data_IF_246312572116
#
_entry.id   IF_246312572116
#
_cell.length_a   1.000
_cell.length_b   1.000
_cell.length_c   1.000
_cell.angle_alpha   90.00
_cell.angle_beta   90.00
_cell.angle_gamma   90.00
#
_symmetry.space_group_name_H-M   'P 1'
#
loop_
_entity.id
_entity.type
_entity.pdbx_description
1 polymer ?
#
# COMPACT_ATOMS: atom_id res chain seq x y z
N UNK A 1 -10.67 28.03 5.61
CA UNK A 1 -10.04 29.24 5.96
C UNK A 1 -8.34 29.22 5.00
N UNK A 2 -7.43 30.42 4.57
CA UNK A 2 -6.16 30.08 3.87
C UNK A 2 -5.52 29.37 5.32
N UNK A 3 -4.60 28.19 4.34
CA UNK A 3 -3.69 27.63 6.02
C UNK A 3 -2.07 28.00 5.30
N UNK A 4 -1.56 27.56 6.03
CA UNK A 4 -0.03 27.50 6.09
C UNK A 4 0.76 27.34 4.58
N UNK A 5 0.11 26.27 3.96
CA UNK A 5 0.36 25.69 2.66
C UNK A 5 0.37 26.84 1.40
N UNK A 6 -0.48 27.45 1.75
CA UNK A 6 -1.26 29.05 0.77
C UNK A 6 -0.43 29.85 0.93
N UNK A 7 1.18 29.66 1.42
CA UNK A 7 2.23 30.53 1.15
C UNK A 7 2.99 29.96 0.69
N UNK A 8 3.00 28.96 -0.43
CA UNK A 8 3.84 28.12 -1.13
C UNK A 8 3.16 28.13 -2.38
N UNK A 9 4.31 28.22 -3.57
CA UNK A 9 3.81 28.38 -4.73
C UNK A 9 2.95 27.31 -5.39
N UNK A 10 2.04 26.52 -4.87
CA UNK A 10 1.92 24.77 -4.91
C UNK A 10 0.30 24.85 -5.45
N UNK A 11 -0.45 25.63 -5.53
CA UNK A 11 -2.04 25.59 -5.99
C UNK A 11 -2.03 24.73 -6.97
N UNK A 12 -3.49 23.87 -7.21
CA UNK A 12 -3.30 23.57 -8.36
C UNK A 12 -5.12 23.88 -9.14
N UNK A 13 -5.47 24.45 -8.07
CA UNK A 13 -6.90 24.70 -8.14
C UNK A 13 -6.88 26.05 -7.84
N UNK A 14 -8.04 27.23 -8.10
CA UNK A 14 -8.38 28.57 -8.21
C UNK A 14 -9.13 28.22 -6.66
N UNK A 15 -8.51 27.40 -5.91
CA UNK A 15 -8.76 27.55 -4.18
C UNK A 15 -7.87 27.40 -3.39
N UNK A 16 -7.89 27.90 -2.21
CA UNK A 16 -7.09 27.40 -0.55
C UNK A 16 -6.53 25.89 -0.28
N UNK A 17 -5.52 25.73 -0.25
CA UNK A 17 -4.76 24.11 -0.08
C UNK A 17 -5.80 23.34 0.63
N UNK A 18 -6.76 23.25 1.21
CA UNK A 18 -7.61 22.64 1.96
C UNK A 18 -8.44 21.80 1.01
N UNK A 19 -8.48 22.45 -0.39
CA UNK A 19 -9.42 21.46 -1.23
C UNK A 19 -9.22 21.02 -2.60
N UNK A 20 -9.08 19.96 -2.99
CA UNK A 20 -9.15 19.43 -4.01
C UNK A 20 -9.95 19.32 -5.20
N UNK A 21 -9.71 19.52 -6.65
CA UNK A 21 -10.34 19.60 -7.82
C UNK A 21 -11.12 18.77 -7.63
N UNK A 22 -12.62 18.97 -7.76
CA UNK A 22 -14.03 18.58 -7.81
C UNK A 22 -14.34 18.18 -6.79
N UNK A 23 -14.20 18.43 -5.46
CA UNK A 23 -14.61 18.26 -4.16
C UNK A 23 -15.33 16.84 -3.95
N UNK A 24 -14.54 15.46 -4.82
CA UNK A 24 -14.81 14.44 -4.55
C UNK A 24 -15.01 14.30 -2.99
N UNK A 25 -15.77 13.37 -2.64
CA UNK A 25 -15.91 13.04 -0.87
C UNK A 25 -15.11 11.88 -1.33
N UNK A 26 -14.94 11.02 -2.04
CA UNK A 26 -14.21 9.97 -1.65
C UNK A 26 -12.17 10.33 -2.28
N UNK A 27 -12.06 11.61 -2.25
CA UNK A 27 -10.63 11.91 -2.70
C UNK A 27 -9.88 11.17 -1.62
N UNK A 28 -8.97 11.05 -1.37
CA UNK A 28 -7.64 10.52 -0.50
C UNK A 28 -5.78 11.04 -0.77
N UNK A 29 -5.51 10.98 -0.23
CA UNK A 29 -3.78 11.53 -0.32
C UNK A 29 -3.27 10.44 0.74
N UNK A 30 -2.32 10.02 0.14
CA UNK A 30 -2.31 8.90 1.11
C UNK A 30 -0.76 8.31 1.15
N UNK A 31 0.03 7.91 2.16
CA UNK A 31 0.83 7.30 1.94
C UNK A 31 1.10 5.73 2.71
N UNK A 32 1.59 5.01 2.01
CA UNK A 32 2.10 3.94 2.64
C UNK A 32 3.11 2.90 2.73
N UNK A 33 3.63 2.43 3.91
CA UNK A 33 4.73 1.87 3.89
C UNK A 33 4.57 0.18 3.95
N UNK A 34 5.57 -0.76 3.77
CA UNK A 34 6.22 -1.83 4.61
C UNK A 34 7.76 -2.05 4.52
N UNK A 35 8.10 -2.29 6.00
CA UNK A 35 9.19 -2.74 5.86
C UNK A 35 9.55 -4.02 6.45
N UNK A 36 10.47 -4.90 5.97
CA UNK A 36 10.40 -6.22 6.87
C UNK A 36 12.15 -6.30 6.64
N UNK A 37 12.37 -7.20 7.93
CA UNK A 37 13.84 -8.00 8.26
C UNK A 37 14.38 -8.78 7.06
N UNK A 38 15.66 -9.21 6.66
CA UNK A 38 15.72 -10.27 5.34
C UNK A 38 15.77 -11.38 6.02
N UNK A 39 16.01 -11.60 7.35
CA UNK A 39 15.88 -13.39 7.59
C UNK A 39 14.04 -13.15 8.01
N UNK A 40 13.01 -12.55 8.06
CA UNK A 40 11.63 -12.82 7.96
C UNK A 40 11.21 -12.85 9.25
N UNK A 41 12.05 -12.52 10.21
CA UNK A 41 11.45 -12.56 11.72
C UNK A 41 11.01 -11.66 11.92
N UNK A 42 10.69 -10.10 11.34
CA UNK A 42 10.12 -9.12 11.68
C UNK A 42 9.38 -8.11 10.57
N UNK A 43 8.02 -7.77 10.50
CA UNK A 43 8.05 -6.85 9.32
C UNK A 43 7.06 -5.88 10.02
N UNK A 44 6.81 -4.76 9.10
CA UNK A 44 5.93 -3.92 9.97
C UNK A 44 5.34 -2.89 8.70
N UNK A 45 3.95 -2.66 8.50
CA UNK A 45 3.19 -2.30 7.29
C UNK A 45 2.16 -1.10 7.89
N UNK A 46 2.11 0.28 7.33
CA UNK A 46 1.23 1.09 7.99
C UNK A 46 1.31 2.05 6.66
N UNK A 47 -0.07 3.39 7.01
CA UNK A 47 -0.51 3.62 6.29
C UNK A 47 -1.13 5.19 6.72
N UNK A 48 -1.09 6.37 5.97
CA UNK A 48 -1.69 7.68 6.76
C UNK A 48 -2.12 7.94 5.62
N UNK A 49 -3.50 8.27 5.40
CA UNK A 49 -4.53 8.72 4.61
C UNK A 49 -5.15 10.43 5.38
N UNK A 50 -5.21 11.40 4.04
CA UNK A 50 -6.01 12.24 4.39
C UNK A 50 -7.17 12.50 3.35
N UNK A 51 -8.19 12.50 3.93
CA UNK A 51 -9.65 12.97 3.61
C UNK A 51 -9.74 14.70 3.38
N UNK A 52 -9.48 15.27 2.51
CA UNK A 52 -9.75 16.30 2.29
C UNK A 52 -11.40 17.16 2.27
N UNK A 53 -11.83 16.40 1.73
CA UNK A 53 -13.47 16.55 1.82
C UNK A 53 -14.52 16.65 3.39
N UNK A 54 -13.69 15.54 3.79
CA UNK A 54 -14.48 15.03 5.30
C UNK A 54 -13.41 15.68 6.45
N UNK A 55 -12.80 16.51 5.74
CA UNK A 55 -11.18 17.35 7.02
C UNK A 55 -10.89 16.25 8.00
N UNK A 56 -10.78 14.96 7.67
CA UNK A 56 -9.73 13.67 8.57
C UNK A 56 -9.26 13.40 7.92
N UNK A 57 -8.21 12.80 8.64
CA UNK A 57 -7.20 11.78 8.93
C UNK A 57 -7.02 10.63 9.63
N UNK A 58 -6.47 9.67 8.94
CA UNK A 58 -6.66 8.12 9.70
C UNK A 58 -4.88 7.85 10.11
N UNK A 59 -4.68 6.39 10.27
CA UNK A 59 -3.41 6.06 10.17
C UNK A 59 -3.40 4.94 10.78
N UNK A 60 -2.71 3.50 10.29
CA UNK A 60 -2.89 2.48 10.85
C UNK A 60 -1.41 1.74 11.32
N UNK A 61 -1.16 0.83 11.93
CA UNK A 61 0.84 0.31 11.87
C UNK A 61 -0.03 -1.23 12.42
N UNK A 62 0.64 -2.06 11.76
CA UNK A 62 0.72 -3.79 11.58
C UNK A 62 1.88 -4.20 11.96
N UNK A 63 2.58 -4.78 12.77
CA UNK A 63 3.45 -5.54 13.20
C UNK A 63 3.41 -6.95 13.04
N UNK A 64 3.81 -7.80 12.26
CA UNK A 64 4.23 -8.99 12.47
C UNK A 64 5.42 -10.00 13.10
N UNK A 65 5.22 -10.23 14.12
CA UNK A 65 6.58 -10.77 15.35
C UNK A 65 5.99 -11.80 15.53
N UNK A 66 6.83 -13.10 15.92
CA UNK A 66 6.71 -14.05 16.86
C UNK A 66 5.50 -14.52 16.52
N UNK A 67 5.30 -15.25 15.28
CA UNK A 67 3.52 -15.98 15.58
C UNK A 67 2.22 -14.92 15.84
N UNK A 68 2.48 -13.83 16.02
CA UNK A 68 1.44 -12.77 15.85
C UNK A 68 1.26 -11.15 15.23
N UNK A 69 0.22 -10.74 14.91
CA UNK A 69 0.30 -9.64 14.32
C UNK A 69 -0.49 -9.23 15.53
N UNK A 70 0.24 -7.38 15.67
CA UNK A 70 0.03 -6.37 16.55
C UNK A 70 -0.16 -5.07 15.57
N UNK A 71 -1.65 -4.68 16.07
CA UNK A 71 -2.22 -3.52 15.02
C UNK A 71 -2.67 -2.43 16.33
N UNK A 72 -2.34 -1.37 15.92
CA UNK A 72 -2.49 0.17 16.13
C UNK A 72 -3.90 1.05 15.45
N UNK A 73 -4.20 1.53 15.29
CA UNK A 73 -5.02 2.64 14.72
C UNK A 73 -6.04 3.94 15.13
N UNK A 74 -5.61 5.05 14.20
CA UNK A 74 -5.64 6.58 14.77
C UNK A 74 -6.48 6.93 13.70
N UNK A 75 -7.44 8.00 14.38
CA UNK A 75 -8.03 8.81 13.42
C UNK A 75 -7.90 10.73 13.88
N UNK A 76 -8.04 11.11 13.16
CA UNK A 76 -8.07 12.76 13.57
C UNK A 76 -8.77 13.58 13.23
N UNK A 77 -9.31 14.41 13.49
CA UNK A 77 -9.66 15.69 12.27
C UNK A 77 -8.96 16.69 11.97
N UNK A 78 -9.17 17.47 10.36
CA UNK A 78 -7.94 18.60 10.22
C UNK A 78 -8.18 19.79 10.02
N UNK A 79 -7.97 20.42 10.52
CA UNK A 79 -8.19 21.74 11.19
C UNK A 79 -7.41 22.95 10.19
N UNK A 80 -6.93 23.09 9.09
CA UNK A 80 -6.44 23.35 8.18
C UNK A 80 -4.35 23.44 7.86
N UNK A 81 -4.18 22.08 8.55
CA UNK A 81 -3.09 21.60 9.35
C UNK A 81 -3.08 20.40 8.25
N UNK A 82 -3.29 20.28 6.98
CA UNK A 82 -3.57 18.47 6.63
C UNK A 82 -2.38 18.36 6.02
N UNK A 83 -0.89 18.75 5.97
CA UNK A 83 0.73 18.50 5.97
C UNK A 83 1.00 18.35 7.22
N UNK A 84 0.15 18.24 8.17
CA UNK A 84 0.64 17.86 9.69
C UNK A 84 0.41 15.91 9.60
N UNK A 85 1.55 15.32 8.98
CA UNK A 85 1.85 14.10 8.92
C UNK A 85 1.72 13.42 10.56
N UNK A 86 0.35 13.87 11.77
CA UNK A 86 0.87 12.94 13.08
C UNK A 86 -1.15 12.63 13.23
N UNK A 87 -0.98 10.97 13.32
CA UNK A 87 -2.82 10.92 13.39
C UNK A 87 -2.11 10.01 14.84
N UNK A 88 -2.98 10.59 16.18
CA UNK A 88 -2.53 9.89 17.05
C UNK A 88 -0.81 9.65 17.93
N UNK A 89 -0.34 7.94 18.05
CA UNK A 89 1.04 8.12 18.08
C UNK A 89 1.86 7.63 16.59
N UNK A 90 1.13 7.57 15.62
CA UNK A 90 1.76 7.22 14.53
C UNK A 90 2.05 8.77 13.65
N UNK A 91 3.52 9.12 13.21
CA UNK A 91 3.78 9.64 12.39
C UNK A 91 4.38 9.72 11.34
N UNK A 92 4.55 10.44 10.25
CA UNK A 92 5.30 10.26 8.68
C UNK A 92 6.17 11.21 8.43
N UNK A 93 7.37 11.65 8.54
CA UNK A 93 8.50 12.64 8.66
C UNK A 93 8.91 12.63 6.88
N UNK A 94 8.62 13.98 6.32
CA UNK A 94 9.78 13.83 5.15
C UNK A 94 10.85 14.63 5.49
N UNK A 95 12.26 13.51 5.20
CA UNK A 95 13.35 14.30 5.88
C UNK A 95 14.37 14.85 4.39
N UNK A 96 13.93 14.03 3.57
CA UNK A 96 14.46 14.50 2.13
C UNK A 96 13.62 13.90 1.93
N UNK A 97 12.90 15.02 0.60
CA UNK A 97 12.04 14.75 -0.13
C UNK A 97 12.80 13.01 -1.38
N UNK A 98 11.64 12.37 -1.20
CA UNK A 98 12.44 11.14 -2.61
C UNK A 98 14.02 10.52 -1.52
N UNK A 99 14.51 10.71 -0.57
CA UNK A 99 15.31 10.07 -0.22
C UNK A 99 15.58 9.59 1.04
N UNK A 100 14.94 10.50 1.91
CA UNK A 100 14.49 10.05 3.58
C UNK A 100 13.75 10.30 4.24
N UNK A 101 12.84 9.19 4.71
CA UNK A 101 11.73 9.60 5.44
C UNK A 101 12.02 9.04 6.98
N UNK A 102 10.90 9.27 7.89
CA UNK A 102 11.35 8.90 9.47
C UNK A 102 9.53 8.05 9.55
N UNK A 103 9.36 7.02 9.78
CA UNK A 103 7.71 6.64 10.49
C UNK A 103 8.27 6.16 11.92
N UNK A 104 7.01 7.01 12.69
CA UNK A 104 7.22 6.71 14.08
C UNK A 104 5.74 6.05 14.56
N UNK A 105 6.03 5.36 15.44
CA UNK A 105 4.76 5.02 16.64
C UNK A 105 5.31 5.03 17.61
N UNK A 106 4.55 6.74 18.86
CA UNK A 106 5.04 6.21 19.81
C UNK A 106 4.50 5.32 20.90
N UNK A 107 5.24 4.95 22.02
CA UNK A 107 4.69 3.88 23.22
C UNK A 107 3.41 5.17 23.31
N UNK A 108 2.30 4.17 24.21
CA UNK A 108 1.46 4.43 25.16
C UNK A 108 0.92 2.83 25.95
N UNK A 109 0.19 3.88 26.84
CA UNK A 109 -0.33 2.42 27.74
C UNK A 109 -1.16 1.33 27.29
N UNK A 110 -1.31 0.14 27.49
CA UNK A 110 -1.76 -0.41 26.96
C UNK A 110 -1.90 -1.09 25.70
N UNK A 111 -0.73 -0.21 24.64
CA UNK A 111 0.08 -0.13 23.76
C UNK A 111 1.06 -1.65 23.48
N UNK A 112 1.13 -2.45 22.75
CA UNK A 112 1.88 -3.71 22.89
C UNK A 112 3.23 -3.43 21.99
N UNK A 113 3.03 -2.34 20.76
CA UNK A 113 4.17 -2.45 19.86
C UNK A 113 4.54 -0.26 20.13
N UNK A 114 5.69 -0.62 19.47
CA UNK A 114 6.26 1.27 19.23
C UNK A 114 7.32 1.01 18.25
N UNK A 115 7.61 2.18 17.69
CA UNK A 115 8.97 1.96 16.52
C UNK A 115 8.99 3.35 16.02
N UNK A 116 10.68 3.25 16.17
CA UNK A 116 11.38 4.13 15.27
C UNK A 116 11.94 3.82 14.06
N UNK A 117 11.70 4.51 13.03
CA UNK A 117 12.55 3.45 11.31
C UNK A 117 12.73 5.26 10.76
N UNK A 118 13.60 4.93 10.18
CA UNK A 118 14.23 5.56 9.19
C UNK A 118 14.29 4.77 7.81
N UNK A 119 13.92 5.34 6.83
CA UNK A 119 13.56 4.63 5.59
C UNK A 119 14.45 5.44 4.55
N UNK A 120 15.56 4.65 4.48
CA UNK A 120 15.94 5.44 2.80
C UNK A 120 16.57 5.48 1.66
N UNK A 121 16.23 5.64 0.36
CA UNK A 121 16.51 5.52 -0.65
C UNK A 121 17.37 6.15 -1.81
N UNK A 122 18.22 5.07 -2.19
CA UNK A 122 18.84 5.69 -3.43
C UNK A 122 18.39 5.51 -5.26
N UNK A 123 17.15 4.79 -4.75
CA UNK A 123 16.62 4.36 -5.68
C UNK A 123 15.28 5.33 -6.55
N UNK A 124 15.23 5.74 -7.34
CA UNK A 124 14.24 6.57 -8.52
C UNK A 124 12.48 6.03 -7.88
N UNK A 125 11.53 6.89 -7.97
CA UNK A 125 10.04 6.36 -7.72
C UNK A 125 9.59 5.70 -9.02
N UNK A 126 8.83 5.04 -8.55
CA UNK A 126 8.45 3.92 -9.51
C UNK A 126 6.88 4.04 -9.78
N UNK A 127 6.97 5.61 -10.88
CA UNK A 127 5.76 5.79 -10.81
C UNK A 127 4.26 5.04 -12.03
N UNK A 128 3.58 5.21 -12.04
CA UNK A 128 2.23 4.60 -12.87
C UNK A 128 2.79 5.20 -14.29
N UNK A 129 2.58 4.87 -15.53
CA UNK A 129 2.50 5.80 -17.24
C UNK A 129 1.47 6.78 -16.80
N UNK A 130 0.64 6.00 -16.11
CA UNK A 130 -0.48 7.40 -16.45
C UNK A 130 -1.66 7.01 -14.93
N UNK A 131 -2.80 8.09 -14.83
CA UNK A 131 -3.43 7.91 -13.69
C UNK A 131 -3.88 6.58 -14.01
N UNK A 132 -4.91 5.94 -13.62
CA UNK A 132 -5.31 4.32 -12.73
C UNK A 132 -6.61 4.75 -12.81
N UNK A 133 -7.48 4.73 -13.58
CA UNK A 133 -8.73 5.24 -14.05
C UNK A 133 -9.52 4.01 -14.19
N UNK A 134 -10.38 3.87 -13.02
CA UNK A 134 -11.70 3.07 -13.66
C UNK A 134 -13.38 3.63 -13.74
N UNK A 135 -13.99 3.22 -15.15
CA UNK A 135 -15.11 4.19 -15.04
C UNK A 135 -15.84 2.84 -15.03
N UNK A 136 -17.62 2.67 -14.11
CA UNK A 136 -18.30 2.10 -14.74
C UNK A 136 -18.77 2.54 -15.89
N UNK A 137 -19.46 1.98 -17.03
CA UNK A 137 -20.23 2.22 -17.96
C UNK A 137 -19.69 3.49 -18.73
N UNK A 138 -18.26 3.95 -18.84
CA UNK A 138 -18.05 4.97 -18.75
C UNK A 138 -18.33 6.11 -18.13
N UNK A 139 -19.68 6.06 -17.53
CA UNK A 139 -19.99 7.08 -16.44
C UNK A 139 -19.49 7.18 -15.09
N UNK A 140 -19.56 6.55 -14.39
CA UNK A 140 -19.59 6.49 -12.97
C UNK A 140 -17.59 6.29 -12.66
N UNK A 141 -17.25 7.57 -12.05
CA UNK A 141 -16.10 7.04 -11.50
C UNK A 141 -15.88 6.10 -10.17
N UNK A 142 -15.13 5.48 -10.80
CA UNK A 142 -14.83 4.03 -9.37
C UNK A 142 -13.32 4.49 -8.73
N UNK A 143 -12.46 4.35 -9.71
CA UNK A 143 -11.02 4.78 -9.19
C UNK A 143 -10.34 5.95 -10.30
N UNK A 144 -9.66 7.14 -9.47
CA UNK A 144 -8.85 7.81 -10.62
C UNK A 144 -7.74 8.56 -9.85
N UNK A 145 -6.59 7.98 -9.77
CA UNK A 145 -5.46 7.74 -8.84
C UNK A 145 -3.92 7.55 -9.25
N UNK A 146 -3.57 9.12 -9.45
CA UNK A 146 -1.97 8.78 -9.18
C UNK A 146 -0.96 7.84 -8.51
N UNK A 147 -0.50 7.05 -8.36
CA UNK A 147 0.59 6.57 -7.55
C UNK A 147 1.90 6.00 -7.68
N UNK A 148 2.91 6.31 -7.02
CA UNK A 148 4.22 5.69 -7.07
C UNK A 148 4.53 5.38 -5.83
N UNK A 149 5.74 3.95 -6.11
CA UNK A 149 6.41 3.40 -5.34
C UNK A 149 7.81 3.23 -5.12
N UNK A 150 8.24 3.20 -3.79
CA UNK A 150 9.79 3.71 -3.69
C UNK A 150 10.21 2.86 -2.98
N UNK A 151 11.09 1.62 -3.66
CA UNK A 151 12.18 0.68 -2.58
C UNK A 151 12.97 1.24 -1.86
N UNK A 152 13.44 0.87 -0.85
CA UNK A 152 14.39 1.00 -0.23
C UNK A 152 14.75 0.39 1.01
N UNK A 153 16.14 0.83 1.79
CA UNK A 153 16.74 0.12 3.35
C UNK A 153 15.87 1.53 4.19
N UNK A 154 15.61 0.33 5.19
CA UNK A 154 15.40 1.27 6.69
C UNK A 154 16.85 1.02 7.89
N UNK A 155 16.25 1.38 8.96
CA UNK A 155 17.19 1.15 10.15
C UNK A 155 16.39 1.66 11.14
N UNK A 156 16.49 1.90 12.59
CA UNK A 156 16.21 1.81 13.33
C UNK A 156 15.24 0.41 14.86
N UNK A 157 14.90 0.85 15.35
CA UNK A 157 14.02 -0.04 16.19
C UNK A 157 12.64 -0.73 16.51
N UNK A 158 12.04 -1.54 16.34
CA UNK A 158 10.87 -1.89 17.01
C UNK A 158 10.62 -2.30 17.96
N UNK A 159 9.79 -2.10 18.81
CA UNK A 159 9.53 -2.68 20.58
C UNK A 159 8.09 -3.42 20.17
N UNK A 160 8.18 -4.22 20.77
CA UNK A 160 7.57 -5.74 20.75
C UNK A 160 7.17 -6.06 22.25
N UNK A 161 5.84 -6.16 23.23
CA UNK A 161 6.00 -6.40 24.42
C UNK A 161 6.70 -6.40 25.39
N UNK A 162 7.62 -5.27 24.89
CA UNK A 162 8.42 -4.48 25.99
C UNK A 162 9.71 -4.59 25.38
N UNK A 163 10.08 -6.23 24.36
CA UNK A 163 11.44 -6.28 23.63
C UNK A 163 11.52 -5.46 22.71
N UNK A 164 12.83 -4.76 22.89
CA UNK A 164 12.98 -3.85 21.51
C UNK A 164 14.14 -4.77 21.19
N UNK A 165 13.94 -4.71 19.27
CA UNK A 165 14.33 -5.48 18.41
C UNK A 165 14.78 -4.33 17.29
N UNK A 166 16.65 -4.51 17.31
CA UNK A 166 16.90 -3.71 16.05
C UNK A 166 16.27 -4.21 14.84
N UNK A 167 16.39 -3.20 13.98
CA UNK A 167 16.14 -3.07 12.48
C UNK A 167 16.89 -3.00 11.37
N UNK A 168 18.14 -2.80 11.59
CA UNK A 168 19.32 -2.32 10.86
C UNK A 168 19.53 -3.19 9.88
N UNK A 169 19.58 -2.82 8.52
CA UNK A 169 19.83 -3.20 7.23
C UNK A 169 18.21 -3.53 6.54
N UNK A 170 17.26 -3.66 7.70
CA UNK A 170 15.70 -3.77 7.03
C UNK A 170 15.84 -3.47 5.41
N UNK A 171 14.67 -3.84 4.66
CA UNK A 171 14.54 -3.04 3.79
C UNK A 171 12.93 -3.40 3.29
N UNK A 172 11.96 -2.34 2.47
CA UNK A 172 10.72 -2.04 2.29
C UNK A 172 10.81 -1.19 1.19
N UNK A 173 9.46 -0.54 0.63
CA UNK A 173 8.77 -0.25 -0.07
C UNK A 173 8.06 0.88 0.71
N UNK A 174 7.64 1.89 0.44
CA UNK A 174 6.90 2.81 0.14
C UNK A 174 6.63 3.35 -0.55
N UNK A 175 4.85 3.75 -0.26
CA UNK A 175 4.00 3.79 -1.75
C UNK A 175 3.41 6.00 -1.60
N UNK A 176 3.03 6.30 -2.27
CA UNK A 176 2.14 7.81 -2.09
C UNK A 176 0.87 7.61 -3.56
N UNK A 177 -0.22 7.72 -2.89
CA UNK A 177 -1.28 7.80 -4.00
C UNK A 177 -2.17 8.67 -3.48
N UNK A 178 -2.52 9.37 -4.81
CA UNK A 178 -3.58 10.36 -4.37
C UNK A 178 -4.59 10.53 -5.51
N UNK A 179 -5.83 10.85 -5.26
CA UNK A 179 -7.29 11.39 -5.99
C UNK A 179 -8.14 10.30 -5.79
N UNK A 180 -9.26 9.89 -6.50
CA UNK A 180 -10.45 9.34 -6.51
C UNK A 180 -10.04 7.84 -6.07
N UNK A 181 -10.87 6.95 -4.83
CA UNK A 181 -11.30 5.75 -4.35
C UNK A 181 -12.11 5.29 -4.31
N UNK A 182 -12.47 4.22 -4.47
CA UNK A 182 -13.87 3.54 -4.11
C UNK A 182 -13.76 3.02 -2.38
N UNK A 183 -15.09 4.01 -2.58
CA UNK A 183 -16.06 3.56 -0.53
C UNK A 183 -16.75 3.01 -0.45
N UNK A 184 -16.93 1.84 0.45
CA UNK A 184 -18.15 1.14 0.53
C UNK A 184 -19.36 1.91 0.74
N UNK A 185 -20.46 2.20 0.23
CA UNK A 185 -21.71 2.17 0.74
C UNK A 185 -21.69 4.44 0.19
N UNK A 186 -20.28 4.86 -0.70
CA UNK A 186 -20.68 6.04 -1.09
C UNK A 186 -20.49 6.13 -2.71
N UNK A 187 -20.34 5.20 -3.46
CA UNK A 187 -20.74 4.81 -4.89
C UNK A 187 -22.00 4.46 -4.82
N UNK A 188 -23.07 5.37 -5.48
CA UNK A 188 -24.18 5.25 -6.01
C UNK A 188 -24.66 3.63 -6.55
N UNK A 189 -25.29 3.05 -6.01
CA UNK A 189 -25.32 2.01 -6.75
C UNK A 189 -24.82 0.65 -6.88
N UNK A 190 -23.64 0.02 -6.15
CA UNK A 190 -22.56 -0.18 -5.80
C UNK A 190 -23.19 -1.38 -4.57
N UNK A 191 -24.03 -2.29 -5.49
CA UNK A 191 -24.73 -3.33 -4.45
C UNK A 191 -23.35 -4.42 -4.38
N UNK A 192 -22.37 -4.03 -5.54
CA UNK A 192 -21.69 -5.44 -5.05
C UNK A 192 -20.13 -5.01 -6.08
N UNK A 193 -18.53 -4.70 -6.01
CA UNK A 193 -17.76 -4.03 -6.49
C UNK A 193 -18.09 -4.35 -8.37
N UNK A 194 -17.56 -3.46 -9.20
CA UNK A 194 -18.28 -3.56 -10.55
C UNK A 194 -17.56 -4.70 -10.88
N UNK A 195 -18.18 -5.48 -11.90
CA UNK A 195 -16.92 -6.56 -12.37
C UNK A 195 -15.40 -6.36 -13.39
N UNK A 196 -15.54 -4.88 -13.46
CA UNK A 196 -14.37 -4.31 -13.86
C UNK A 196 -13.16 -3.76 -13.00
N UNK A 197 -13.22 -3.88 -11.44
CA UNK A 197 -12.39 -3.96 -10.44
C UNK A 197 -11.39 -5.02 -10.48
N UNK A 198 -11.88 -6.46 -10.76
CA UNK A 198 -11.07 -7.53 -11.45
C UNK A 198 -11.69 -8.83 -10.35
N UNK A 199 -11.23 -10.19 -10.51
CA UNK A 199 -11.47 -10.39 -9.61
C UNK A 199 -10.33 -11.30 -8.50
N UNK A 200 -9.45 -10.60 -9.39
CA UNK A 200 -7.71 -10.94 -8.65
C UNK A 200 -6.91 -9.60 -8.78
N UNK A 201 -6.17 -8.99 -7.55
CA UNK A 201 -5.20 -7.96 -8.19
C UNK A 201 -3.84 -8.43 -7.65
N UNK A 202 -2.68 -8.39 -8.48
CA UNK A 202 -1.89 -9.00 -8.39
C UNK A 202 -0.51 -7.54 -8.14
N UNK A 203 -0.15 -7.30 -7.15
CA UNK A 203 0.96 -5.87 -6.80
C UNK A 203 1.80 -6.43 -6.14
N UNK A 204 3.11 -5.95 -6.98
CA UNK A 204 4.61 -5.97 -6.17
C UNK A 204 5.45 -5.09 -6.26
N UNK A 205 6.45 -4.85 -5.59
CA UNK A 205 7.14 -3.88 -5.70
C UNK A 205 8.54 -4.21 -4.85
N UNK A 206 10.07 -4.39 -4.94
CA UNK A 206 10.76 -4.82 -4.67
C UNK A 206 12.35 -4.01 -5.34
N UNK A 207 13.00 -4.90 -4.02
CA UNK A 207 14.83 -3.81 -4.86
C UNK A 207 15.88 -5.25 -4.97
N UNK A 208 16.58 -5.03 -5.63
CA UNK A 208 17.81 -5.88 -5.83
C UNK A 208 19.23 -4.69 -5.78
N UNK A 209 19.53 -5.04 -4.80
CA UNK A 209 20.58 -3.47 -5.06
C UNK A 209 20.55 -2.41 -5.55
N UNK A 210 20.85 -1.55 -6.74
CA UNK A 210 20.81 -0.47 -7.30
C UNK A 210 19.41 -0.70 -8.10
N UNK A 211 18.83 -1.82 -8.57
CA UNK A 211 17.59 -2.00 -9.28
C UNK A 211 16.27 -2.10 -8.50
N UNK A 212 15.42 -1.33 -8.72
CA UNK A 212 13.85 -1.46 -8.21
C UNK A 212 12.51 -1.95 -9.46
N UNK A 213 12.00 -3.21 -9.14
CA UNK A 213 10.80 -3.61 -9.80
C UNK A 213 9.50 -3.12 -9.40
N UNK A 214 8.51 -2.61 -9.85
CA UNK A 214 7.12 -2.32 -9.58
C UNK A 214 6.27 -3.01 -10.28
N UNK A 215 5.40 -3.63 -10.26
CA UNK A 215 4.20 -4.51 -11.38
C UNK A 215 2.90 -4.68 -10.71
N UNK A 216 1.74 -4.31 -10.84
CA UNK A 216 0.58 -4.18 -11.14
C UNK A 216 -0.49 -5.22 -11.82
N UNK A 217 -0.94 -6.05 -11.86
CA UNK A 217 -1.99 -6.93 -12.49
C UNK A 217 -2.91 -6.74 -12.13
N UNK A 218 -4.22 -6.29 -12.54
CA UNK A 218 -5.37 -6.78 -12.46
C UNK A 218 -6.45 -7.71 -13.34
N UNK A 219 -6.53 -8.94 -12.43
CA UNK A 219 -7.40 -9.70 -13.54
C UNK A 219 -9.21 -10.04 -13.14
N UNK A 220 -9.27 -9.80 -14.72
CA UNK A 220 -10.63 -9.25 -15.08
C UNK A 220 -11.75 -10.51 -14.80
N UNK A 221 -12.85 -10.07 -14.52
CA UNK A 221 -14.24 -11.28 -14.28
C UNK A 221 -14.20 -12.19 -15.54
N UNK A 222 -14.45 -13.46 -15.47
CA UNK A 222 -14.35 -13.84 -16.62
C UNK A 222 -13.15 -14.54 -17.53
N UNK A 223 -12.05 -14.38 -17.27
CA UNK A 223 -10.60 -14.86 -17.68
C UNK A 223 -10.57 -14.36 -18.99
N UNK A 224 -10.89 -12.88 -19.44
CA UNK A 224 -10.65 -12.56 -20.87
C UNK A 224 -9.38 -12.19 -20.57
N UNK A 225 -8.31 -12.45 -21.87
CA UNK A 225 -7.24 -12.07 -21.99
C UNK A 225 -7.16 -10.70 -22.51
N UNK A 226 -7.73 -9.74 -22.33
CA UNK A 226 -7.84 -8.50 -23.02
C UNK A 226 -6.40 -7.41 -22.49
N UNK A 227 -6.18 -6.96 -23.35
CA UNK A 227 -4.96 -6.29 -23.38
C UNK A 227 -5.11 -4.76 -23.30
N UNK A 228 -4.75 -4.22 -21.99
CA UNK A 228 -4.70 -3.04 -21.50
C UNK A 228 -4.46 -2.27 -20.60
N UNK A 229 -3.94 -0.75 -20.31
CA UNK A 229 -3.05 -0.18 -19.34
C UNK A 229 -3.91 0.05 -18.25
N UNK A 230 -3.55 0.23 -17.04
CA UNK A 230 -4.29 0.77 -15.51
C UNK A 230 -4.84 1.90 -15.88
N UNK A 231 -4.82 2.58 -16.75
CA UNK A 231 -5.10 4.08 -17.31
C UNK A 231 -6.59 3.53 -18.09
N UNK A 232 -6.53 2.58 -18.86
CA UNK A 232 -7.93 1.93 -19.95
C UNK A 232 -9.02 2.16 -19.10
N UNK A 233 -10.05 2.88 -19.49
CA UNK A 233 -11.62 2.97 -18.29
C UNK A 233 -12.74 2.24 -19.20
N UNK A 234 -12.16 0.77 -20.36
CA UNK A 234 -12.65 -0.10 -20.41
C UNK A 234 -12.99 -1.07 -19.60
N UNK A 235 -12.41 -1.06 -18.26
CA UNK A 235 -12.32 -2.49 -17.68
C UNK A 235 -11.37 -3.85 -18.38
N UNK A 236 -11.02 -4.18 -19.56
CA UNK A 236 -9.80 -5.47 -19.86
C UNK A 236 -8.90 -5.59 -18.51
N UNK A 237 -8.10 -6.62 -18.52
CA UNK A 237 -6.65 -6.56 -17.53
C UNK A 237 -6.03 -5.69 -17.56
N UNK A 238 -5.79 -4.94 -16.62
CA UNK A 238 -4.55 -3.90 -16.66
C UNK A 238 -3.47 -4.21 -16.24
N UNK A 239 -2.47 -4.19 -16.89
CA UNK A 239 -1.04 -4.28 -16.12
C UNK A 239 -0.58 -3.10 -16.19
N UNK A 240 0.62 -2.88 -15.06
CA UNK A 240 1.27 -1.25 -15.18
C UNK A 240 2.13 -2.49 -14.09
N UNK A 241 4.15 -1.47 -15.27
CA UNK A 241 5.03 -2.25 -14.32
C UNK A 241 6.12 -1.53 -14.97
N UNK A 242 7.11 -1.39 -13.69
CA UNK A 242 8.61 -0.63 -14.22
C UNK A 242 9.64 -1.06 -13.67
N UNK A 243 11.16 -1.42 -14.27
CA UNK A 243 12.14 -1.27 -13.35
C UNK A 243 12.85 -0.24 -13.50
N UNK A 244 13.66 0.15 -12.33
CA UNK A 244 13.85 1.50 -12.01
C UNK A 244 15.30 1.10 -11.55
N UNK A 245 16.39 2.35 -11.83
CA UNK A 245 17.74 2.71 -11.17
C UNK A 245 17.88 3.53 -10.29
N UNK A 246 18.80 3.95 -10.15
CA UNK A 246 18.96 4.89 -8.87
C UNK A 246 18.49 5.89 -9.39
N UNK A 247 18.37 6.70 -8.54
CA UNK A 247 17.96 8.33 -9.01
C UNK A 247 18.91 9.54 -10.00
N UNK A 248 18.14 9.69 -10.80
CA UNK A 248 18.64 10.67 -11.82
C UNK A 248 19.68 9.55 -13.02
N UNK A 249 18.83 8.44 -12.92
CA UNK A 249 19.71 7.72 -13.53
C UNK A 249 18.71 6.64 -14.73
N UNK A 250 18.98 6.66 -15.85
CA UNK A 250 18.16 6.36 -16.97
C UNK A 250 16.83 6.62 -16.35
N UNK A 251 15.94 6.43 -18.00
CA UNK A 251 14.37 6.70 -17.60
C UNK A 251 14.05 4.81 -17.45
N UNK A 252 13.30 4.84 -16.90
CA UNK A 252 12.64 3.57 -15.84
C UNK A 252 11.86 2.63 -17.03
N UNK A 253 12.30 1.61 -17.16
CA UNK A 253 11.90 0.50 -18.69
C UNK A 253 10.76 -0.38 -18.07
N UNK A 254 10.00 0.10 -18.95
CA UNK A 254 8.07 -0.27 -18.39
C UNK A 254 7.97 -1.60 -18.86
N UNK A 255 7.25 -2.36 -17.81
CA UNK A 255 6.58 -3.82 -18.44
C UNK A 255 5.68 -3.92 -19.26
N UNK A 256 5.36 -4.89 -19.90
CA UNK A 256 4.61 -5.17 -21.02
C UNK A 256 3.69 -6.18 -21.31
N UNK A 257 4.48 -7.30 -20.28
CA UNK A 257 3.30 -8.70 -19.61
C UNK A 257 3.93 -9.20 -18.69
N UNK A 258 3.35 -9.60 -17.71
CA UNK A 258 3.76 -10.69 -16.60
C UNK A 258 2.43 -11.47 -16.42
N UNK A 259 3.22 -12.93 -16.45
CA UNK A 259 2.85 -14.27 -16.16
C UNK A 259 3.02 -14.51 -15.13
N UNK A 260 2.12 -14.81 -14.53
CA UNK A 260 2.59 -15.31 -12.82
C UNK A 260 1.51 -16.97 -12.43
N UNK A 261 2.89 -17.64 -11.94
CA UNK A 261 2.84 -18.80 -11.52
C UNK A 261 2.38 -18.99 -9.97
N UNK A 262 1.00 -18.43 -9.24
CA UNK A 262 1.60 -18.54 -8.14
C UNK A 262 0.83 -19.61 -7.24
N UNK A 263 1.40 -19.93 -5.79
CA UNK A 263 0.92 -21.16 -5.52
C UNK A 263 0.37 -20.24 -3.65
N UNK A 264 -1.01 -21.40 -3.64
CA UNK A 264 -1.71 -20.41 -2.26
C UNK A 264 -2.17 -21.36 -1.20
N UNK A 265 -2.45 -21.34 -0.13
CA UNK A 265 -2.85 -21.95 0.74
C UNK A 265 -4.10 -21.05 1.14
N UNK A 266 -4.80 -21.26 2.55
CA UNK A 266 -5.85 -21.05 2.88
C UNK A 266 -6.98 -20.58 1.90
N UNK A 267 -7.68 -21.93 1.28
CA UNK A 267 -7.99 -21.80 0.21
C UNK A 267 -8.16 -20.38 -0.79
N UNK A 268 -6.74 -20.62 -1.24
CA UNK A 268 -6.04 -20.15 -2.38
C UNK A 268 -6.08 -18.19 -2.00
N UNK A 269 -6.23 -18.49 -0.90
CA UNK A 269 -5.97 -16.79 0.31
C UNK A 269 -4.67 -16.26 0.38
N UNK A 270 -4.03 -17.05 0.51
CA UNK A 270 -2.40 -16.91 1.64
C UNK A 270 -0.99 -17.17 0.33
N UNK A 271 -0.13 -16.32 0.33
CA UNK A 271 0.39 -16.95 -1.16
C UNK A 271 1.11 -17.23 -0.13
N UNK A 272 2.20 -19.02 -0.73
CA UNK A 272 3.02 -20.03 -0.22
C UNK A 272 4.10 -19.71 -1.10
N UNK A 273 4.01 -19.17 -2.04
CA UNK A 273 5.10 -19.19 -2.99
C UNK A 273 4.91 -18.88 -4.62
N UNK A 274 5.87 -18.96 -5.15
CA UNK A 274 5.69 -18.72 -6.69
C UNK A 274 6.44 -18.03 -7.40
N UNK A 275 6.40 -18.30 -8.67
CA UNK A 275 6.88 -17.37 -10.06
C UNK A 275 6.13 -15.80 -11.08
N UNK A 276 7.30 -15.34 -11.57
CA UNK A 276 6.83 -14.57 -11.99
C UNK A 276 7.86 -14.46 -13.11
N UNK A 277 6.90 -14.42 -14.64
CA UNK A 277 7.81 -13.70 -15.84
C UNK A 277 7.45 -12.28 -16.08
N UNK A 278 8.31 -11.27 -16.01
CA UNK A 278 7.95 -10.22 -16.82
C UNK A 278 8.39 -9.52 -17.86
N UNK A 279 7.72 -9.16 -19.14
CA UNK A 279 8.65 -8.78 -20.29
C UNK A 279 8.52 -7.25 -20.39
N UNK A 280 9.84 -6.66 -20.06
CA UNK A 280 10.05 -5.07 -20.60
C UNK A 280 9.20 -4.74 -21.90
N UNK A 281 9.47 -4.16 -22.86
CA UNK A 281 9.31 -3.17 -23.70
C UNK A 281 10.72 -3.19 -24.85
N UNK A 282 11.27 -3.65 -24.58
CA UNK A 282 12.24 -3.69 -24.83
C UNK A 282 13.03 -5.37 -25.37
N UNK A 283 11.98 -6.10 -25.08
CA UNK A 283 12.24 -7.29 -25.03
C UNK A 283 13.00 -8.25 -24.10
N UNK A 284 13.28 -7.41 -23.16
CA UNK A 284 14.14 -8.30 -22.53
C UNK A 284 13.03 -8.75 -21.21
N UNK A 285 13.14 -10.04 -20.80
CA UNK A 285 12.65 -10.71 -20.03
C UNK A 285 13.12 -11.69 -18.58
N UNK A 286 12.57 -11.23 -17.50
CA UNK A 286 13.05 -11.27 -16.05
C UNK A 286 12.21 -11.90 -15.35
N UNK A 287 12.58 -13.26 -15.20
CA UNK A 287 11.94 -14.37 -14.06
C UNK A 287 12.50 -13.74 -12.60
N UNK A 288 11.57 -14.12 -11.87
CA UNK A 288 11.33 -14.25 -10.67
C UNK A 288 11.28 -14.85 -9.89
N UNK A 289 11.59 -15.71 -8.48
CA UNK A 289 10.58 -16.72 -7.48
C UNK A 289 10.43 -15.80 -6.19
N UNK A 290 8.96 -16.17 -6.21
CA UNK A 290 8.77 -15.30 -4.80
C UNK A 290 8.71 -16.59 -3.72
N UNK A 291 9.46 -16.01 -2.48
CA UNK A 291 9.32 -16.64 -1.44
C UNK A 291 8.61 -15.57 -0.44
N UNK A 292 7.14 -15.84 0.37
CA UNK A 292 7.09 -15.64 1.56
C UNK A 292 7.74 -15.68 2.86
N UNK A 293 8.18 -14.12 3.79
CA UNK A 293 8.75 -14.63 4.82
C UNK A 293 7.87 -13.92 6.06
N UNK A 294 7.15 -13.10 5.86
CA UNK A 294 6.14 -12.74 7.12
C UNK A 294 4.56 -11.85 5.85
N UNK A 295 3.76 -11.68 6.76
CA UNK A 295 2.64 -11.48 6.46
C UNK A 295 1.87 -10.70 7.15
N UNK A 296 1.73 -9.55 6.68
CA UNK A 296 0.59 -8.75 7.22
C UNK A 296 -0.46 -8.48 6.57
N UNK A 297 -1.59 -9.27 7.74
CA UNK A 297 -3.39 -9.05 7.30
C UNK A 297 -3.94 -7.32 7.29
N UNK A 298 -4.61 -7.23 6.08
CA UNK A 298 -4.82 -5.88 6.21
C UNK A 298 -5.65 -5.44 6.67
N UNK A 299 -6.58 -6.25 7.73
CA UNK A 299 -7.55 -6.20 8.51
C UNK A 299 -7.07 -5.36 9.64
N UNK A 300 -5.81 -5.44 10.21
CA UNK A 300 -4.73 -4.67 11.10
C UNK A 300 -5.01 -3.30 10.40
N UNK A 301 -4.76 -3.04 9.43
CA UNK A 301 -4.80 -1.41 8.37
C UNK A 301 -5.93 -0.61 8.25
N UNK A 302 -6.95 -1.83 9.01
CA UNK A 302 -8.49 -1.29 8.68
C UNK A 302 -8.89 -1.47 7.29
N UNK A 303 -8.74 -2.33 6.37
CA UNK A 303 -9.41 -2.70 5.18
C UNK A 303 -9.86 -3.89 5.67
N UNK A 304 -11.64 -3.95 5.41
CA UNK A 304 -11.98 -4.96 6.29
C UNK A 304 -12.43 -4.84 7.23
N UNK A 305 -12.16 -4.04 8.14
CA UNK A 305 -12.29 -3.86 9.32
C UNK A 305 -13.74 -3.73 9.93
N UNK A 306 -14.05 -4.15 11.08
CA UNK A 306 -15.82 -4.20 11.42
C UNK A 306 -16.32 -2.60 11.72
N UNK A 307 -15.12 -1.86 12.59
CA UNK A 307 -15.63 -0.91 13.48
C UNK A 307 -14.51 0.42 12.64
N UNK A 308 -13.08 0.36 12.59
CA UNK A 308 -12.09 0.96 12.03
C UNK A 308 -11.69 0.55 10.13
N UNK A 309 -12.66 1.47 9.88
CA UNK A 309 -12.85 1.19 7.96
C UNK A 309 -12.04 2.41 7.22
N UNK A 310 -11.02 1.71 6.85
CA UNK A 310 -10.43 2.67 5.94
C UNK A 310 -11.17 4.02 5.61
N UNK A 311 -10.26 5.28 5.24
CA UNK A 311 -11.16 6.43 4.48
C UNK A 311 -12.57 6.86 5.29
N UNK A 312 -13.33 5.73 6.14
CA UNK A 312 -14.22 6.37 6.66
C UNK A 312 -13.61 7.71 8.01
N UNK A 313 -14.84 8.79 7.97
CA UNK A 313 -14.55 9.93 8.86
C UNK A 313 -14.03 9.20 10.32
N UNK A 314 -12.87 9.59 11.16
CA UNK A 314 -12.80 9.48 12.10
C UNK A 314 -12.22 10.31 12.98
N UNK A 315 -12.62 10.85 14.47
CA UNK A 315 -12.06 11.52 14.84
C UNK A 315 -11.82 11.36 16.59
N UNK A 316 -10.98 11.54 17.48
CA UNK A 316 -10.21 10.98 18.34
C UNK A 316 -10.00 9.39 18.22
N UNK A 317 -10.44 8.72 17.64
CA UNK A 317 -10.12 7.28 17.73
C UNK A 317 -9.21 6.64 17.88
N UNK A 318 -8.35 5.37 18.90
CA UNK A 318 -7.17 4.72 19.11
C UNK A 318 -7.73 3.52 19.63
N UNK A 319 -7.20 2.62 18.64
CA UNK A 319 -7.53 1.31 18.66
C UNK A 319 -6.09 0.44 19.23
N UNK A 320 -5.91 -0.92 19.60
CA UNK A 320 -5.24 -1.50 19.68
C UNK A 320 -5.58 -2.55 20.28
N UNK A 321 -5.04 -3.96 18.64
CA UNK A 321 -5.44 -5.34 18.87
C UNK A 321 -4.74 -6.27 18.82
N UNK A 322 -3.95 -7.40 18.77
CA UNK A 322 -3.20 -8.26 19.01
C UNK A 322 -3.65 -9.75 18.72
N UNK A 323 -3.51 -10.45 17.38
CA UNK A 323 -4.33 -11.46 16.58
C UNK A 323 -2.76 -12.72 17.03
N UNK A 324 -3.20 -13.73 17.40
CA UNK A 324 -2.56 -14.64 17.12
C UNK A 324 -2.23 -15.60 15.51
N UNK A 325 -1.59 -15.38 15.11
CA UNK A 325 -1.40 -16.03 13.38
C UNK A 325 -0.94 -16.69 13.17
N UNK A 326 -0.66 -17.84 14.50
CA UNK A 326 -0.09 -19.22 13.93
C UNK A 326 -1.70 -20.11 14.51
N UNK A 327 -2.64 -19.13 14.82
CA UNK A 327 -3.88 -19.80 14.83
C UNK A 327 -4.70 -19.37 14.07
N UNK A 328 -4.81 -20.68 13.23
CA UNK A 328 -6.32 -20.82 11.76
C UNK A 328 -7.33 -19.99 11.48
N UNK A 329 -7.95 -20.52 12.67
CA UNK A 329 -9.40 -19.61 13.02
C UNK A 329 -9.08 -18.01 13.15
N UNK A 330 -8.38 -17.59 13.52
CA UNK A 330 -7.81 -16.45 13.82
C UNK A 330 -7.61 -15.78 12.63
N UNK A 331 -6.67 -16.43 11.75
CA UNK A 331 -6.16 -16.18 10.53
C UNK A 331 -7.28 -16.04 9.37
N UNK A 332 -8.69 -16.95 9.59
CA UNK A 332 -9.96 -16.82 9.34
C UNK A 332 -10.71 -15.84 8.80
N UNK A 333 -10.44 -15.34 9.87
CA UNK A 333 -11.23 -13.95 10.60
C UNK A 333 -10.66 -12.76 10.41
N UNK A 334 -9.34 -12.57 9.84
CA UNK A 334 -8.50 -11.58 9.10
C UNK A 334 -8.89 -11.47 7.71
N UNK A 335 -9.35 -12.75 7.09
CA UNK A 335 -9.16 -12.93 6.01
C UNK A 335 -10.23 -12.52 5.06
N UNK A 336 -11.42 -12.51 6.43
CA UNK A 336 -12.84 -12.54 6.02
C UNK A 336 -13.53 -10.91 5.59
N UNK A 337 -14.34 -10.43 4.97
CA UNK A 337 -14.45 -9.26 4.12
C UNK A 337 -15.59 -9.32 4.23
N UNK A 338 -16.74 -9.69 5.60
CA UNK A 338 -18.17 -9.81 5.73
C UNK A 338 -18.69 -8.00 6.61
N UNK A 339 -17.50 -6.95 6.38
CA UNK A 339 -17.76 -5.18 6.23
C UNK A 339 -18.28 -4.70 5.09
N UNK A 340 -17.88 -5.43 4.11
CA UNK A 340 -18.24 -4.99 2.23
C UNK A 340 -17.24 -3.94 1.78
N UNK A 341 -16.42 -3.74 2.67
CA UNK A 341 -15.29 -2.82 2.07
C UNK A 341 -14.41 -3.22 0.45
N UNK A 342 -15.18 -1.98 -0.08
CA UNK A 342 -15.18 -2.32 -2.10
C UNK A 342 -13.75 -2.49 -2.25
N UNK A 343 -12.59 -2.28 -0.92
CA UNK A 343 -10.84 -2.09 -1.18
C UNK A 343 -10.50 -3.37 -1.47
N UNK A 344 -9.63 -3.96 -2.37
CA UNK A 344 -9.75 -5.66 -2.58
C UNK A 344 -8.17 -5.82 -1.92
N UNK A 345 -7.47 -5.23 -1.06
CA UNK A 345 -6.11 -6.24 -0.80
C UNK A 345 -6.82 -6.49 0.49
N UNK A 346 -6.46 -7.69 0.48
CA UNK A 346 -6.74 -8.73 2.33
C UNK A 346 -5.53 -8.81 2.99
N UNK A 347 -4.39 -9.16 2.07
CA UNK A 347 -3.32 -9.28 2.94
C UNK A 347 -2.29 -8.81 1.74
N UNK A 348 -0.90 -8.72 2.75
CA UNK A 348 0.71 -8.53 1.94
C UNK A 348 1.32 -9.63 2.60
N UNK A 349 2.74 -9.77 2.10
CA UNK A 349 3.65 -10.39 2.34
C UNK A 349 4.97 -9.88 1.90
N UNK A 350 5.67 -10.33 3.20
CA UNK A 350 7.06 -9.39 2.40
C UNK A 350 7.44 -10.45 2.07
N UNK A 351 8.48 -10.62 0.87
CA UNK A 351 8.83 -11.33 0.45
C UNK A 351 10.36 -11.72 -0.17
N UNK A 352 10.94 -13.00 0.01
CA UNK A 352 12.17 -13.06 -0.45
C UNK A 352 12.17 -13.10 -2.27
N UNK A 353 12.89 -12.29 -3.06
CA UNK A 353 12.41 -12.30 -4.52
C UNK A 353 13.86 -12.90 -5.03
N UNK A 354 13.95 -14.12 -5.66
CA UNK A 354 15.37 -13.94 -6.46
C UNK A 354 14.79 -13.84 -8.15
N UNK A 355 16.00 -13.22 -8.34
CA UNK A 355 16.43 -12.47 -9.85
C UNK A 355 17.22 -13.21 -10.23
N UNK A 356 17.31 -14.48 -11.09
CA UNK A 356 18.97 -15.67 -11.27
C UNK A 356 19.38 -15.63 -10.21
N UNK A 357 20.63 -15.41 -10.08
CA UNK A 357 21.48 -15.37 -8.91
C UNK A 357 21.52 -14.05 -7.96
N UNK A 358 20.56 -13.60 -7.97
CA UNK A 358 20.87 -11.77 -7.15
C UNK A 358 19.19 -12.22 -6.29
N UNK A 359 19.52 -11.83 -4.88
CA UNK A 359 18.55 -12.40 -3.79
C UNK A 359 18.04 -10.77 -3.85
N UNK A 360 16.58 -10.41 -4.04
CA UNK A 360 15.59 -9.18 -3.64
C UNK A 360 15.08 -9.12 -2.57
N UNK A 361 14.66 -8.12 -2.18
CA UNK A 361 13.87 -8.74 -1.14
C UNK A 361 12.67 -7.21 -1.22
N UNK A 362 11.11 -7.44 -1.38
CA UNK A 362 9.83 -6.75 -1.60
C UNK A 362 8.98 -7.12 -1.09
N UNK A 363 7.39 -6.40 -1.35
CA UNK A 363 6.00 -6.71 -1.30
C UNK A 363 5.52 -6.89 -1.63
N UNK A 364 4.94 -8.35 -1.71
CA UNK A 364 3.39 -8.50 -2.45
C UNK A 364 1.79 -8.19 -1.76
N UNK A 365 1.11 -7.91 -2.67
CA UNK A 365 0.11 -7.82 -1.90
C UNK A 365 -1.16 -8.32 -2.91
N UNK A 366 -1.98 -8.95 -2.47
CA UNK A 366 -2.93 -9.76 -3.02
C UNK A 366 -4.65 -9.44 -2.80
N UNK A 367 -4.82 -9.49 -3.87
CA UNK A 367 -6.50 -8.94 -3.52
C UNK A 367 -7.05 -9.94 -4.12
N UNK A 368 -8.49 -10.66 -3.42
CA UNK A 368 -8.69 -12.10 -3.92
C UNK A 368 -10.46 -11.95 -3.82
#
# INVERSE_FOLDING_TARGET
MATELDDYAIHQIIENMEHVEGRNPRWVDELWFHIGTTDGSLSVAGHMGVYPATASMDAAASVAYGGKQYDVRFGRRVEGDRDRREVGGISAEIVDPFRAWRFTLAPAEGQAVSFDLEFSSELQPMEVAGPVQHRRDGRQVIWDLYQYSQAGSASGSVTVEGETIAVDGAVGVRERSWGVRPVFGQVPHLGRPPSSIGSRSFWMAATAGPLSGWVWQIEPEGGSNATGGLGDDTGATRLDGCLAGPHGEGDPLRISSADLDLQFEMDGKRLNGGSASLLDRDGGTHELSLKPLTTIYAKGLGYGHPDFRHIEYKDGVAQSETHDTSDTATVAGLLDNDSGHINPFAIEHFCEIAAGEQTAYGVVRLSI
#
